data_IF_816561740043
#
_entry.id   IF_816561740043
#
_cell.length_a   1.000
_cell.length_b   1.000
_cell.length_c   1.000
_cell.angle_alpha   90.00
_cell.angle_beta   90.00
_cell.angle_gamma   90.00
#
_symmetry.space_group_name_H-M   'P 1'
#
loop_
_entity.id
_entity.type
_entity.pdbx_description
1 polymer ?
#
# COMPACT_ATOMS: atom_id res chain seq x y z
N UNK A 1 -5.90 -80.61 -5.39
CA UNK A 1 -6.47 -80.29 -3.81
C UNK A 1 -6.54 -78.71 -3.61
N UNK A 2 -7.64 -78.03 -3.56
CA UNK A 2 -7.73 -76.80 -3.19
C UNK A 2 -7.41 -76.57 -1.49
N UNK A 3 -6.42 -75.77 -1.27
CA UNK A 3 -6.48 -75.28 0.01
C UNK A 3 -6.59 -73.35 -0.29
N UNK A 4 -7.44 -73.03 -0.17
CA UNK A 4 -7.71 -71.62 0.14
C UNK A 4 -6.88 -71.06 1.45
N UNK A 5 -5.47 -69.86 1.16
CA UNK A 5 -5.21 -69.24 2.27
C UNK A 5 -5.88 -67.75 1.91
N UNK A 6 -6.09 -67.12 2.72
CA UNK A 6 -6.62 -65.95 2.79
C UNK A 6 -5.58 -64.95 3.29
N UNK A 7 -4.80 -63.95 2.63
CA UNK A 7 -3.54 -63.23 2.64
C UNK A 7 -4.30 -62.15 3.52
N UNK A 8 -4.29 -61.70 5.09
CA UNK A 8 -4.53 -60.30 5.22
C UNK A 8 -3.30 -59.57 4.26
N UNK A 9 -3.47 -58.67 4.18
CA UNK A 9 -2.85 -57.54 3.44
C UNK A 9 -2.82 -56.25 4.78
N UNK A 10 -1.81 -56.66 5.40
CA UNK A 10 -2.00 -55.59 6.32
C UNK A 10 -0.50 -54.62 6.06
N UNK A 11 -1.41 -53.40 5.62
CA UNK A 11 -0.20 -52.15 5.21
C UNK A 11 0.67 -51.72 6.35
N UNK A 12 1.81 -51.97 6.06
CA UNK A 12 2.56 -51.13 7.09
C UNK A 12 3.13 -49.85 6.03
N UNK A 13 1.71 -49.01 6.43
CA UNK A 13 2.38 -47.52 5.94
C UNK A 13 3.75 -47.29 7.32
N UNK A 14 5.20 -47.14 6.87
CA UNK A 14 6.41 -46.74 7.08
C UNK A 14 5.81 -45.39 7.05
N UNK A 15 5.82 -44.91 8.60
CA UNK A 15 6.31 -43.19 8.77
C UNK A 15 7.33 -43.25 8.92
N UNK A 16 7.73 -42.97 7.34
CA UNK A 16 9.08 -42.01 7.18
C UNK A 16 8.85 -40.47 8.27
N UNK A 17 9.59 -40.70 9.42
CA UNK A 17 9.68 -39.10 9.98
C UNK A 17 10.59 -38.46 9.03
N UNK A 18 9.51 -37.17 8.08
CA UNK A 18 9.64 -36.25 7.78
C UNK A 18 10.37 -35.45 9.24
N UNK A 19 11.76 -35.25 9.44
CA UNK A 19 11.94 -34.16 10.08
C UNK A 19 11.70 -32.69 9.38
N UNK A 20 10.09 -32.59 10.40
CA UNK A 20 10.07 -30.74 9.83
C UNK A 20 10.90 -30.12 10.31
N UNK A 21 11.86 -29.24 9.38
CA UNK A 21 12.98 -28.52 9.13
C UNK A 21 12.02 -27.14 9.86
N UNK A 22 11.81 -27.25 11.29
CA UNK A 22 11.27 -25.73 11.33
C UNK A 22 11.75 -24.70 10.77
N UNK A 23 11.25 -23.83 9.89
CA UNK A 23 11.48 -22.78 9.33
C UNK A 23 12.55 -21.83 10.56
N UNK A 24 14.04 -21.64 10.15
CA UNK A 24 14.58 -20.85 11.43
C UNK A 24 13.46 -19.75 11.58
N UNK A 25 12.43 -19.62 12.37
CA UNK A 25 11.68 -18.49 12.40
C UNK A 25 11.83 -17.14 13.25
N UNK A 26 12.74 -16.54 12.62
CA UNK A 26 13.20 -15.05 13.08
C UNK A 26 11.69 -14.41 12.64
N UNK A 27 11.06 -14.67 10.94
CA UNK A 27 9.46 -14.47 10.58
C UNK A 27 8.36 -14.76 11.70
N UNK A 28 8.59 -15.29 12.77
CA UNK A 28 7.76 -15.68 13.81
C UNK A 28 7.92 -15.11 15.13
N UNK A 29 8.92 -14.30 15.28
CA UNK A 29 8.84 -13.66 16.63
C UNK A 29 8.66 -12.31 16.55
N UNK A 30 7.67 -11.90 17.22
CA UNK A 30 7.13 -10.40 16.89
C UNK A 30 8.83 -9.91 18.09
N UNK A 31 9.06 -8.59 17.22
CA UNK A 31 9.93 -7.68 18.28
C UNK A 31 9.60 -7.62 19.53
N UNK A 32 8.10 -7.47 19.93
CA UNK A 32 7.41 -7.51 20.89
C UNK A 32 7.00 -8.28 21.37
N UNK A 33 7.45 -9.02 22.28
CA UNK A 33 7.04 -10.86 22.55
C UNK A 33 5.67 -10.42 23.94
N UNK A 34 5.42 -9.04 23.60
CA UNK A 34 4.58 -8.68 24.91
C UNK A 34 2.79 -8.87 23.91
N UNK A 35 3.54 -8.84 22.91
CA UNK A 35 1.41 -8.52 21.51
C UNK A 35 1.26 -9.78 20.96
N UNK A 36 0.11 -10.22 21.14
CA UNK A 36 -0.60 -11.50 20.42
C UNK A 36 -0.56 -10.90 19.04
N UNK A 37 -1.01 -11.98 18.35
CA UNK A 37 -0.90 -11.95 16.96
C UNK A 37 -1.52 -12.75 15.94
N UNK A 38 -1.61 -12.53 14.93
CA UNK A 38 -2.83 -13.04 13.99
C UNK A 38 -2.68 -12.83 12.47
N UNK A 39 -2.48 -14.10 11.83
CA UNK A 39 -2.06 -14.35 10.33
C UNK A 39 -3.33 -14.39 9.55
N UNK A 40 -3.43 -13.44 8.79
CA UNK A 40 -4.83 -13.44 6.98
C UNK A 40 -4.03 -13.79 6.15
N UNK A 41 -4.41 -13.72 5.16
CA UNK A 41 -4.24 -14.33 3.58
C UNK A 41 -2.92 -12.96 3.18
N UNK A 42 -2.81 -12.50 3.37
CA UNK A 42 -1.70 -11.07 3.04
C UNK A 42 -1.04 -10.51 3.86
N UNK A 43 -1.16 -10.72 5.47
CA UNK A 43 -0.85 -9.84 6.47
C UNK A 43 -0.07 -10.97 7.86
N UNK A 44 0.22 -10.78 8.35
CA UNK A 44 0.38 -11.22 10.37
C UNK A 44 0.54 -9.73 10.95
N UNK A 45 -0.31 -9.55 11.49
CA UNK A 45 -0.63 -8.42 12.60
C UNK A 45 -0.25 -8.60 14.04
N UNK A 46 0.19 -7.62 14.83
CA UNK A 46 1.12 -7.60 16.12
C UNK A 46 -0.07 -6.87 16.30
N UNK A 47 -0.70 -6.54 18.09
CA UNK A 47 -1.10 -5.85 18.94
C UNK A 47 -1.12 -5.96 20.35
N UNK A 48 -1.36 -5.06 21.22
CA UNK A 48 -1.54 -5.23 22.37
C UNK A 48 -2.74 -6.16 23.27
N UNK A 49 -4.03 -6.26 21.98
CA UNK A 49 -4.95 -6.82 22.51
C UNK A 49 -5.60 -7.85 21.28
N UNK A 50 -6.37 -8.57 22.02
CA UNK A 50 -6.71 -9.83 20.72
C UNK A 50 -8.28 -9.24 20.10
N UNK A 51 -8.39 -8.44 20.63
CA UNK A 51 -10.08 -7.39 19.76
C UNK A 51 -9.34 -5.89 19.08
N UNK A 52 -8.81 -6.01 19.19
CA UNK A 52 -7.44 -4.97 18.08
C UNK A 52 -6.74 -5.97 17.08
N UNK A 53 -6.22 -6.94 17.99
CA UNK A 53 -6.10 -7.86 16.73
C UNK A 53 -6.99 -8.21 15.64
N UNK A 54 -8.16 -8.54 15.94
CA UNK A 54 -9.41 -8.55 14.86
C UNK A 54 -9.78 -8.33 14.22
N UNK A 55 -9.66 -6.67 14.53
CA UNK A 55 -10.30 -5.54 13.88
C UNK A 55 -9.33 -5.50 12.82
N UNK A 56 -8.26 -5.09 13.44
CA UNK A 56 -7.02 -4.85 11.73
C UNK A 56 -6.61 -5.80 11.09
N UNK A 57 -6.77 -6.98 11.30
CA UNK A 57 -6.60 -8.19 10.98
C UNK A 57 -7.60 -8.14 9.46
N UNK A 58 -8.84 -8.44 9.87
CA UNK A 58 -10.56 -8.04 8.71
C UNK A 58 -9.97 -6.79 7.92
N UNK A 59 -9.54 -5.01 8.97
CA UNK A 59 -9.34 -3.79 7.91
C UNK A 59 -8.24 -4.34 6.85
N UNK A 60 -7.34 -4.36 7.15
CA UNK A 60 -5.62 -4.89 6.62
C UNK A 60 -6.60 -5.83 5.31
N UNK A 61 -6.81 -6.71 5.45
CA UNK A 61 -7.59 -7.50 3.94
C UNK A 61 -8.25 -6.83 3.47
N UNK A 62 -9.40 -5.76 4.06
CA UNK A 62 -10.49 -4.63 3.41
C UNK A 62 -9.22 -3.64 2.58
N UNK A 63 -8.78 -3.34 3.07
CA UNK A 63 -7.91 -2.10 2.02
C UNK A 63 -6.62 -3.06 1.33
N UNK A 64 -6.47 -3.94 1.32
CA UNK A 64 -5.46 -4.81 0.19
C UNK A 64 -6.54 -4.95 -0.76
N UNK A 65 -7.74 -5.36 -0.62
CA UNK A 65 -8.83 -5.69 -1.39
C UNK A 65 -8.76 -4.46 -2.01
N UNK A 66 -8.86 -3.70 -1.84
CA UNK A 66 -10.00 -2.26 -2.21
C UNK A 66 -8.90 -1.64 -3.20
N UNK A 67 -7.10 -1.77 -2.68
CA UNK A 67 -6.33 -1.52 -3.79
C UNK A 67 -6.14 -2.24 -4.86
N UNK A 68 -6.43 -3.69 -4.88
CA UNK A 68 -6.50 -4.36 -6.12
C UNK A 68 -7.15 -4.37 -7.05
N UNK A 69 -8.88 -3.79 -6.50
CA UNK A 69 -9.77 -3.31 -7.00
C UNK A 69 -9.68 -1.88 -7.83
N UNK A 70 -8.95 -0.64 -7.15
CA UNK A 70 -8.31 0.28 -7.56
C UNK A 70 -7.39 0.13 -8.84
N UNK A 71 -6.25 -0.57 -8.71
CA UNK A 71 -5.28 -0.71 -9.35
C UNK A 71 -5.19 -1.58 -10.20
N UNK A 72 -6.45 -2.93 -10.20
CA UNK A 72 -6.94 -4.12 -11.15
C UNK A 72 -5.40 -4.83 -10.94
N UNK A 73 -4.60 -4.90 -9.79
CA UNK A 73 -3.35 -5.77 -9.40
C UNK A 73 -3.87 -7.32 -9.01
N UNK A 74 -5.46 -7.85 -9.82
CA UNK A 74 -5.72 -9.07 -9.10
C UNK A 74 -4.93 -9.93 -9.53
N UNK A 75 -3.79 -10.33 -10.36
CA UNK A 75 -2.46 -11.46 -10.44
C UNK A 75 -1.33 -10.85 -9.37
N UNK A 76 -1.57 -10.13 -8.43
CA UNK A 76 -0.40 -9.32 -7.90
C UNK A 76 -0.80 -10.48 -6.22
N UNK A 77 0.69 -11.17 -5.89
CA UNK A 77 0.48 -12.05 -4.67
C UNK A 77 1.94 -11.54 -4.29
N UNK A 78 1.62 -10.64 -3.04
CA UNK A 78 3.02 -10.88 -2.18
C UNK A 78 4.03 -11.95 -1.88
N UNK A 79 5.15 -11.90 -1.94
CA UNK A 79 5.90 -13.27 -1.70
C UNK A 79 5.72 -13.68 -0.47
N UNK A 80 5.51 -13.18 0.48
CA UNK A 80 5.19 -13.39 1.84
C UNK A 80 4.24 -12.46 2.60
N UNK A 81 3.76 -12.84 3.56
CA UNK A 81 2.59 -11.84 4.73
C UNK A 81 3.49 -10.51 5.09
N UNK A 82 2.37 -9.66 4.84
CA UNK A 82 3.03 -8.22 5.27
C UNK A 82 3.10 -8.20 6.91
N UNK A 83 3.77 -7.98 7.31
CA UNK A 83 3.57 -7.41 8.94
C UNK A 83 3.35 -6.20 9.10
N UNK A 84 2.11 -5.95 10.01
CA UNK A 84 1.59 -4.45 11.03
C UNK A 84 1.77 -4.91 12.44
N UNK A 85 2.56 -3.86 13.21
CA UNK A 85 2.63 -3.86 14.11
C UNK A 85 1.84 -2.80 15.12
N UNK A 86 0.66 -2.98 15.71
CA UNK A 86 -0.24 -1.69 16.25
C UNK A 86 0.14 -1.67 17.47
N UNK A 87 0.62 -0.58 18.15
CA UNK A 87 0.83 0.26 19.53
C UNK A 87 -0.35 0.72 20.23
N UNK A 88 -0.37 0.42 21.68
CA UNK A 88 -1.47 0.70 21.98
C UNK A 88 -1.89 2.43 21.74
N UNK A 89 -1.05 3.16 21.68
CA UNK A 89 -1.23 4.77 21.75
C UNK A 89 0.55 5.23 21.36
N UNK A 90 0.29 6.41 20.78
CA UNK A 90 1.31 7.47 20.06
C UNK A 90 2.53 7.64 21.12
N UNK A 91 2.57 7.07 22.41
CA UNK A 91 4.00 7.59 23.29
C UNK A 91 4.15 6.21 23.57
N UNK A 92 3.48 5.33 23.57
CA UNK A 92 4.40 3.13 23.63
C UNK A 92 5.04 3.62 21.64
N UNK A 93 4.41 3.99 21.08
CA UNK A 93 5.00 3.79 19.52
C UNK A 93 6.33 4.57 19.53
N UNK A 94 6.33 5.78 20.19
CA UNK A 94 7.28 6.50 19.71
C UNK A 94 8.86 6.09 20.80
N UNK A 95 7.99 5.86 21.97
CA UNK A 95 9.30 5.02 22.86
C UNK A 95 9.91 3.91 22.17
N UNK A 96 9.12 2.81 21.68
CA UNK A 96 9.72 1.21 21.02
C UNK A 96 10.35 1.53 19.78
N UNK A 97 9.82 2.70 18.81
CA UNK A 97 10.17 2.73 17.72
C UNK A 97 11.52 4.06 17.42
N UNK A 98 11.40 4.65 18.29
CA UNK A 98 12.40 5.93 18.50
C UNK A 98 11.93 6.89 17.33
N UNK A 99 10.70 6.80 17.00
CA UNK A 99 10.50 7.54 15.67
C UNK A 99 10.38 8.97 15.95
N UNK A 100 9.79 9.98 15.03
CA UNK A 100 9.85 11.65 15.47
C UNK A 100 8.41 11.98 15.59
N UNK A 101 8.38 12.74 16.44
CA UNK A 101 6.60 13.46 17.27
C UNK A 101 5.37 13.28 16.41
N UNK A 102 6.25 14.08 14.87
CA UNK A 102 5.14 13.66 13.75
C UNK A 102 4.27 12.83 13.02
N UNK A 103 5.43 11.35 13.11
CA UNK A 103 5.08 10.13 12.57
C UNK A 103 3.77 9.32 13.21
N UNK A 104 2.69 9.37 12.34
CA UNK A 104 1.48 8.63 12.74
C UNK A 104 1.89 7.03 11.79
N UNK A 105 2.94 6.57 11.62
CA UNK A 105 3.50 5.36 11.11
C UNK A 105 4.46 5.30 10.70
N UNK A 106 5.54 4.26 10.06
CA UNK A 106 6.17 4.13 8.85
C UNK A 106 6.47 2.70 8.13
N UNK A 107 7.28 2.56 7.41
CA UNK A 107 7.18 1.26 7.06
C UNK A 107 8.76 1.05 6.97
N UNK A 108 9.36 0.06 7.81
CA UNK A 108 10.44 -0.69 7.50
C UNK A 108 10.91 -2.06 7.10
N UNK A 109 11.70 -2.45 6.30
CA UNK A 109 12.10 -3.70 5.79
C UNK A 109 10.67 -4.71 5.48
N UNK A 110 9.31 -3.88 4.93
CA UNK A 110 8.33 -4.56 4.76
C UNK A 110 7.30 -5.17 6.06
N UNK A 111 7.72 -3.88 7.34
CA UNK A 111 7.12 -3.92 8.65
C UNK A 111 6.48 -2.59 8.46
N UNK A 112 4.99 -2.47 8.87
CA UNK A 112 4.47 -1.37 8.93
C UNK A 112 4.34 -1.28 10.89
N UNK A 113 4.71 -0.35 10.89
CA UNK A 113 4.79 0.23 12.69
C UNK A 113 4.35 1.18 12.86
N UNK A 114 2.74 0.86 13.95
CA UNK A 114 2.04 2.56 13.82
C UNK A 114 1.14 2.29 15.37
N UNK A 115 0.20 3.31 15.33
CA UNK A 115 -0.13 3.26 16.44
C UNK A 115 -2.04 3.42 16.88
N UNK A 116 -3.08 2.86 17.81
CA UNK A 116 -4.20 3.25 17.76
C UNK A 116 -4.98 4.85 17.86
N UNK A 117 -5.11 5.64 17.27
CA UNK A 117 -5.40 6.79 16.88
C UNK A 117 -6.33 6.97 15.94
N UNK A 118 -7.73 8.26 16.06
CA UNK A 118 -8.84 8.46 15.72
C UNK A 118 -8.54 8.71 13.96
N UNK A 119 -7.41 8.35 13.40
CA UNK A 119 -6.72 7.98 12.18
C UNK A 119 -5.91 7.08 11.64
N UNK A 120 -5.98 5.82 12.24
CA UNK A 120 -5.22 4.80 12.10
C UNK A 120 -5.83 3.80 10.82
N UNK A 121 -7.25 3.76 10.69
CA UNK A 121 -7.28 3.55 9.13
C UNK A 121 -6.80 4.17 8.37
N UNK A 122 -7.27 5.35 7.92
CA UNK A 122 -6.68 6.32 7.12
C UNK A 122 -4.97 5.78 7.22
N UNK A 123 -4.54 5.76 7.71
CA UNK A 123 -2.85 6.24 8.30
C UNK A 123 -2.61 4.14 7.65
N UNK A 124 -3.63 3.59 8.16
CA UNK A 124 -2.93 1.94 7.11
C UNK A 124 -2.81 1.62 5.74
N UNK A 125 -4.49 2.04 5.39
CA UNK A 125 -4.59 1.87 3.93
C UNK A 125 -3.67 3.14 3.38
N UNK A 126 -3.15 3.88 3.60
CA UNK A 126 -1.77 4.53 3.19
C UNK A 126 -0.75 3.86 3.10
N UNK A 127 -0.13 3.20 4.40
CA UNK A 127 1.25 2.56 4.24
C UNK A 127 1.11 1.02 3.59
N UNK A 128 -0.46 0.50 3.40
CA UNK A 128 -0.46 -1.23 2.94
C UNK A 128 -0.54 -0.71 1.25
N UNK A 129 -0.69 0.34 0.93
CA UNK A 129 -0.68 1.58 -0.60
C UNK A 129 0.99 1.52 -0.95
N UNK A 130 2.06 1.55 0.17
CA UNK A 130 2.90 1.91 0.19
C UNK A 130 3.77 0.60 -0.27
N UNK A 131 3.59 -0.55 0.43
CA UNK A 131 4.01 -1.99 0.42
C UNK A 131 3.65 -3.00 -0.53
N UNK A 132 2.57 -2.79 -1.00
CA UNK A 132 2.34 -3.12 -1.85
C UNK A 132 3.01 -2.85 -3.57
N UNK A 133 2.91 -1.03 -3.61
CA UNK A 133 3.77 -0.40 -4.63
C UNK A 133 5.34 -1.12 -4.81
N UNK A 134 5.63 -0.95 -3.58
CA UNK A 134 6.83 -0.94 -3.73
C UNK A 134 7.69 -2.67 -4.39
N UNK A 135 6.53 -3.39 -3.63
CA UNK A 135 7.02 -4.81 -4.30
C UNK A 135 6.63 -5.44 -5.78
N UNK A 136 5.45 -4.37 -5.67
CA UNK A 136 4.84 -4.81 -7.38
C UNK A 136 5.46 -4.23 -8.53
N UNK A 137 6.47 -2.80 -8.38
CA UNK A 137 7.24 -2.03 -9.02
C UNK A 137 8.86 -2.34 -8.69
N UNK A 138 9.47 -2.68 -7.49
CA UNK A 138 9.99 -2.93 -7.21
C UNK A 138 11.13 -1.62 -6.93
N UNK A 139 12.44 -1.55 -6.78
CA UNK A 139 13.53 -0.42 -6.70
C UNK A 139 13.12 1.07 -7.65
N UNK A 140 12.26 0.80 -8.91
CA UNK A 140 12.41 2.02 -9.50
C UNK A 140 11.28 2.38 -9.00
N UNK A 141 10.15 2.20 -8.04
CA UNK A 141 9.16 3.05 -7.44
C UNK A 141 10.13 4.61 -6.87
N UNK A 142 11.04 4.67 -6.22
CA UNK A 142 11.71 5.97 -5.72
C UNK A 142 11.84 7.36 -6.73
N UNK A 143 11.60 6.58 -7.89
CA UNK A 143 11.73 7.86 -9.42
C UNK A 143 10.29 8.50 -9.59
N UNK A 144 9.40 7.68 -8.71
CA UNK A 144 7.76 8.01 -9.12
C UNK A 144 6.82 8.05 -7.63
N UNK A 145 7.89 9.09 -6.73
CA UNK A 145 7.22 10.03 -5.70
C UNK A 145 6.13 10.11 -5.76
N UNK A 146 5.36 11.04 -7.05
CA UNK A 146 4.38 11.53 -6.95
C UNK A 146 2.99 10.49 -7.04
N UNK A 147 3.53 9.30 -8.00
CA UNK A 147 2.74 8.00 -7.86
C UNK A 147 2.63 7.28 -6.55
N UNK A 148 3.55 7.11 -5.50
CA UNK A 148 3.71 6.20 -4.50
C UNK A 148 2.78 6.81 -3.55
N UNK A 149 3.17 8.22 -3.26
CA UNK A 149 2.49 9.02 -2.14
C UNK A 149 1.18 9.41 -2.87
N UNK A 150 0.46 9.69 -4.56
CA UNK A 150 -0.44 10.30 -4.60
C UNK A 150 -1.85 9.24 -5.36
N UNK A 151 -1.13 7.52 -4.52
CA UNK A 151 -2.09 6.79 -4.78
C UNK A 151 -1.98 6.31 -3.16
N UNK A 152 -0.98 6.24 -2.42
CA UNK A 152 -0.99 5.90 -1.13
C UNK A 152 -2.50 6.40 -0.22
N UNK A 153 -2.47 8.06 -0.46
CA UNK A 153 -3.19 9.33 -0.24
C UNK A 153 -4.61 8.98 -1.22
N UNK A 154 -4.48 8.66 -2.19
CA UNK A 154 -6.06 8.26 -2.79
C UNK A 154 -6.80 7.47 -1.60
N UNK A 155 -5.86 6.18 -1.84
CA UNK A 155 -6.20 5.58 -0.58
C UNK A 155 -7.29 6.17 0.90
N UNK A 156 -5.96 6.12 1.58
CA UNK A 156 -6.15 7.12 3.01
C UNK A 156 -7.61 7.82 2.62
N UNK A 157 -7.45 8.50 1.76
CA UNK A 157 -8.72 9.29 1.78
C UNK A 157 -10.34 8.47 1.60
N UNK A 158 -10.20 7.21 1.15
CA UNK A 158 -11.04 6.37 0.78
C UNK A 158 -11.59 5.95 2.00
N UNK A 159 -10.55 5.86 3.13
CA UNK A 159 -10.11 5.21 3.97
C UNK A 159 -11.45 5.92 5.44
N UNK A 160 -11.06 7.42 5.06
CA UNK A 160 -11.97 8.06 6.17
C UNK A 160 -12.03 9.32 5.38
N UNK A 161 -13.92 9.72 5.91
CA UNK A 161 -14.83 10.84 5.12
C UNK A 161 -14.07 11.80 5.55
N UNK A 162 -13.47 12.15 6.80
CA UNK A 162 -13.00 12.95 7.62
C UNK A 162 -11.25 13.97 6.88
N UNK A 163 -10.27 13.00 6.67
CA UNK A 163 -8.94 12.67 6.02
C UNK A 163 -9.92 13.69 4.33
N UNK A 164 -10.49 12.76 3.59
CA UNK A 164 -10.92 13.56 2.33
C UNK A 164 -11.73 15.09 2.14
N UNK A 165 -12.02 15.23 3.20
CA UNK A 165 -13.11 16.61 3.39
C UNK A 165 -11.66 17.15 3.41
N UNK A 166 -10.51 16.82 4.44
CA UNK A 166 -9.75 17.42 4.44
C UNK A 166 -8.70 17.87 3.29
N UNK A 167 -8.49 16.92 2.36
CA UNK A 167 -8.07 16.86 1.00
C UNK A 167 -8.58 17.63 -0.05
N UNK A 168 -10.12 17.23 -0.58
CA UNK A 168 -10.78 18.38 -1.06
C UNK A 168 -10.44 19.69 -0.75
N UNK A 169 -10.81 20.07 0.67
CA UNK A 169 -10.56 21.45 1.08
C UNK A 169 -8.80 21.79 0.50
N UNK A 170 -8.03 21.11 1.18
CA UNK A 170 -6.48 21.85 0.51
C UNK A 170 -6.26 21.78 -0.94
N UNK A 171 -6.83 20.62 -1.93
CA UNK A 171 -7.14 20.73 -3.03
C UNK A 171 -7.90 22.08 -3.52
N UNK A 172 -9.38 22.52 -3.24
CA UNK A 172 -9.98 23.79 -3.11
C UNK A 172 -8.86 25.02 -3.10
N UNK A 173 -8.64 25.03 -2.25
CA UNK A 173 -7.53 26.15 -1.80
C UNK A 173 -6.48 26.73 -1.77
N UNK A 174 -5.91 25.30 -2.29
CA UNK A 174 -4.05 25.48 -2.04
C UNK A 174 -3.83 25.04 -3.90
N UNK A 175 -4.52 23.93 -3.89
CA UNK A 175 -4.07 23.29 -5.55
C UNK A 175 -4.17 24.05 -6.31
N UNK A 176 -6.34 24.31 -6.47
CA UNK A 176 -6.63 25.35 -7.50
C UNK A 176 -6.37 26.60 -8.27
N UNK A 177 -6.11 27.25 -7.18
CA UNK A 177 -5.55 28.84 -7.31
C UNK A 177 -3.77 28.65 -7.55
N UNK A 178 -2.91 27.60 -7.09
CA UNK A 178 -1.40 27.50 -7.82
C UNK A 178 -1.01 26.20 -7.89
N UNK A 179 -1.90 25.31 -8.88
CA UNK A 179 -1.17 23.79 -9.10
C UNK A 179 0.56 23.98 -9.58
N UNK A 180 0.78 22.59 -8.66
CA UNK A 180 2.20 22.63 -9.29
C UNK A 180 2.31 22.25 -10.65
N UNK A 181 3.50 22.66 -11.44
CA UNK A 181 3.64 21.63 -12.51
C UNK A 181 3.88 20.16 -12.43
N UNK A 182 3.51 19.37 -13.55
CA UNK A 182 3.80 17.80 -13.29
C UNK A 182 5.34 17.54 -13.22
N UNK A 183 6.11 18.59 -13.82
CA UNK A 183 7.82 18.38 -13.63
C UNK A 183 8.43 18.69 -12.46
N UNK A 184 7.51 19.42 -11.71
CA UNK A 184 7.63 19.71 -9.86
C UNK A 184 7.23 19.00 -9.21
N UNK A 185 6.35 18.01 -9.65
CA UNK A 185 5.70 16.98 -8.68
C UNK A 185 6.60 15.67 -9.20
N UNK A 186 6.98 15.56 -10.17
CA UNK A 186 8.15 14.25 -10.51
C UNK A 186 9.36 14.62 -9.77
N UNK A 187 9.83 15.79 -9.61
CA UNK A 187 11.26 15.93 -8.58
C UNK A 187 11.16 16.66 -7.59
N UNK A 188 9.56 16.37 -6.89
CA UNK A 188 9.52 16.60 -5.73
C UNK A 188 10.17 15.45 -4.70
N UNK A 189 11.10 16.23 -3.66
CA UNK A 189 11.36 15.43 -2.74
C UNK A 189 11.42 16.36 -1.09
N UNK A 190 10.20 15.59 -0.32
CA UNK A 190 9.88 15.97 1.05
C UNK A 190 11.51 16.22 1.73
N UNK A 191 12.03 17.26 2.23
CA UNK A 191 13.00 17.45 3.02
C UNK A 191 12.62 18.12 4.13
N UNK A 192 13.44 17.65 5.04
CA UNK A 192 13.27 17.92 6.74
C UNK A 192 12.80 19.25 6.89
N UNK A 193 13.07 20.58 6.47
CA UNK A 193 12.66 21.93 6.07
C UNK A 193 11.61 22.21 5.31
N UNK A 194 10.89 20.69 4.90
CA UNK A 194 9.91 21.03 3.97
C UNK A 194 8.61 21.56 5.04
N UNK A 195 7.92 22.66 4.54
CA UNK A 195 6.67 22.71 5.20
C UNK A 195 5.33 21.94 5.13
N UNK A 196 4.73 21.60 6.46
CA UNK A 196 3.66 20.53 6.47
C UNK A 196 2.28 21.22 5.51
N UNK A 197 2.26 22.32 5.16
CA UNK A 197 1.52 22.88 4.12
C UNK A 197 1.89 22.41 2.84
N UNK A 198 2.97 22.81 2.51
CA UNK A 198 3.82 22.67 0.77
C UNK A 198 3.83 20.83 0.70
N UNK A 199 4.14 19.83 1.59
CA UNK A 199 3.49 18.45 1.45
C UNK A 199 2.22 17.99 1.47
N UNK A 200 0.99 18.90 1.98
CA UNK A 200 -0.31 18.15 2.25
C UNK A 200 -0.97 19.05 0.73
N UNK A 201 -0.19 19.77 0.27
CA UNK A 201 -0.65 20.35 -0.93
C UNK A 201 -0.15 19.53 -2.43
N UNK A 202 1.24 18.71 -1.61
CA UNK A 202 1.68 17.89 -2.96
C UNK A 202 1.29 17.05 -2.93
N UNK A 203 0.54 16.00 -1.71
CA UNK A 203 -0.50 14.54 -1.66
C UNK A 203 -1.43 15.13 -1.92
N UNK A 204 -2.11 16.08 -1.87
CA UNK A 204 -3.64 16.52 -2.40
C UNK A 204 -3.53 16.50 -4.20
N UNK A 205 -2.92 17.07 -4.44
CA UNK A 205 -2.44 17.25 -5.94
C UNK A 205 -2.17 15.61 -6.59
N UNK A 206 -1.22 15.20 -6.07
CA UNK A 206 -0.72 14.16 -6.23
C UNK A 206 -2.19 13.06 -6.32
N UNK A 207 -2.54 13.25 -5.60
CA UNK A 207 -3.84 11.84 -5.24
C UNK A 207 -5.35 12.52 -6.16
N UNK A 208 -5.30 13.83 -6.37
CA UNK A 208 -6.46 13.95 -7.54
C UNK A 208 -5.93 13.63 -8.75
N UNK A 209 -4.31 13.81 -9.43
CA UNK A 209 -3.96 13.13 -10.41
C UNK A 209 -4.42 11.03 -10.72
N UNK A 210 -4.08 10.91 -9.69
CA UNK A 210 -4.20 9.54 -9.37
C UNK A 210 -5.80 8.98 -9.50
N UNK A 211 -6.32 9.55 -8.86
CA UNK A 211 -8.14 9.61 -8.51
C UNK A 211 -8.22 10.05 -10.22
N UNK A 212 -8.04 10.77 -10.95
CA UNK A 212 -8.67 11.44 -12.37
C UNK A 212 -7.96 10.26 -13.64
N UNK A 213 -6.73 9.42 -13.39
CA UNK A 213 -6.54 8.64 -13.98
C UNK A 213 -7.07 7.06 -13.70
N UNK A 214 -7.47 6.95 -12.74
CA UNK A 214 -8.57 6.13 -12.79
C UNK A 214 -9.68 5.87 -12.49
N UNK A 215 -10.43 7.05 -12.16
CA UNK A 215 -12.55 7.36 -12.36
C UNK A 215 -11.84 7.77 -13.81
N UNK A 216 -11.45 8.39 -15.02
CA UNK A 216 -11.91 9.17 -15.93
C UNK A 216 -11.56 8.10 -16.77
N UNK A 217 -11.14 7.09 -16.62
CA UNK A 217 -10.27 6.04 -17.75
C UNK A 217 -10.09 4.71 -17.12
N UNK A 218 -10.59 4.30 -16.12
CA UNK A 218 -10.61 3.07 -15.63
C UNK A 218 -9.78 2.23 -15.04
N UNK A 219 -9.44 2.05 -13.87
CA UNK A 219 -8.42 0.87 -13.11
C UNK A 219 -7.46 0.00 -13.87
N UNK A 220 -8.02 -0.49 -15.34
CA UNK A 220 -7.11 -1.44 -16.22
C UNK A 220 -6.40 -1.13 -16.69
N UNK A 221 -6.66 0.30 -17.01
CA UNK A 221 -6.08 1.20 -17.92
C UNK A 221 -4.74 1.71 -17.48
N UNK A 222 -5.18 1.69 -15.48
CA UNK A 222 -3.93 2.29 -14.29
C UNK A 222 -3.07 1.22 -14.17
N UNK A 223 -3.77 -0.14 -14.27
CA UNK A 223 -2.76 -1.70 -14.34
C UNK A 223 -1.64 -1.44 -15.73
N UNK A 224 -2.08 -0.84 -17.00
CA UNK A 224 -0.88 -0.94 -17.77
C UNK A 224 -0.10 -0.34 -17.69
N UNK A 225 -0.73 1.18 -16.91
CA UNK A 225 0.34 1.98 -16.75
C UNK A 225 1.83 1.54 -15.59
N UNK A 226 0.86 1.25 -14.57
CA UNK A 226 1.90 0.51 -13.57
C UNK A 226 3.10 -0.61 -13.81
N UNK A 227 2.20 -1.47 -14.72
CA UNK A 227 2.80 -2.80 -15.53
C UNK A 227 4.30 -2.19 -16.53
N UNK A 228 3.50 -1.01 -17.51
CA UNK A 228 4.92 -0.61 -18.15
C UNK A 228 5.58 0.22 -17.10
N UNK A 229 5.62 0.94 -15.91
CA UNK A 229 6.80 1.42 -15.19
C UNK A 229 8.09 -0.07 -14.62
N UNK A 230 6.49 -1.08 -14.07
CA UNK A 230 7.10 -2.27 -13.52
C UNK A 230 8.55 -2.76 -14.50
N UNK A 231 8.25 -2.42 -16.04
CA UNK A 231 8.98 -3.51 -17.33
C UNK A 231 10.06 -2.29 -17.72
N UNK A 232 10.30 -0.88 -16.72
CA UNK A 232 11.40 -0.49 -16.97
C UNK A 232 10.44 0.75 -18.40
N UNK A 233 9.85 1.19 -18.40
CA UNK A 233 8.90 2.09 -19.57
C UNK A 233 9.23 3.27 -18.99
N UNK A 234 9.85 4.29 -20.00
CA UNK A 234 9.66 5.80 -19.47
C UNK A 234 7.84 6.36 -19.20
N UNK A 235 7.93 7.14 -18.11
CA UNK A 235 6.82 8.15 -17.85
C UNK A 235 5.59 8.01 -19.29
N UNK A 236 6.63 8.61 -20.25
CA UNK A 236 5.72 8.94 -21.18
C UNK A 236 5.28 7.74 -22.14
N UNK A 237 6.44 7.09 -22.44
CA UNK A 237 6.13 5.33 -22.56
C UNK A 237 4.88 4.64 -22.20
N UNK A 238 5.14 4.64 -20.75
CA UNK A 238 3.74 3.92 -20.10
C UNK A 238 2.58 4.52 -20.22
N UNK A 239 2.67 5.59 -19.93
CA UNK A 239 1.16 6.62 -20.60
C UNK A 239 0.89 6.27 -21.46
N UNK A 240 1.68 6.33 -23.04
CA UNK A 240 0.95 5.99 -24.29
C UNK A 240 0.31 4.94 -24.23
N UNK A 241 1.38 3.84 -24.24
CA UNK A 241 0.79 2.39 -23.86
C UNK A 241 -0.69 2.30 -23.00
N UNK A 242 -0.71 2.69 -22.03
CA UNK A 242 -1.91 2.58 -21.63
C UNK A 242 -3.29 3.57 -21.55
N UNK A 243 -2.89 4.81 -21.81
CA UNK A 243 -4.05 5.71 -22.91
C UNK A 243 -3.60 6.40 -23.82
N UNK A 244 -3.39 5.43 -24.81
CA UNK A 244 -3.77 6.03 -26.08
C UNK A 244 -4.32 6.73 -27.08
N UNK A 245 -5.86 7.38 -25.94
CA UNK A 245 -6.67 8.25 -27.02
C UNK A 245 -6.67 9.35 -26.41
N UNK A 246 -6.11 9.24 -24.47
CA UNK A 246 -6.35 10.41 -24.19
C UNK A 246 -5.32 11.31 -23.55
N UNK A 247 -4.03 10.81 -22.97
CA UNK A 247 -2.75 11.24 -22.32
C UNK A 247 -1.45 10.52 -22.62
N UNK A 248 -0.90 10.67 -23.55
CA UNK A 248 0.27 9.89 -24.47
C UNK A 248 1.64 9.93 -23.63
N UNK A 249 1.50 11.63 -22.75
CA UNK A 249 2.54 12.12 -22.55
C UNK A 249 2.23 12.88 -21.01
N UNK A 250 3.29 12.95 -19.98
CA UNK A 250 3.29 13.71 -18.98
C UNK A 250 2.81 15.20 -19.03
N UNK A 251 3.16 15.44 -20.32
CA UNK A 251 2.60 17.35 -20.33
C UNK A 251 1.15 17.00 -21.05
N UNK A 252 0.72 15.69 -21.91
CA UNK A 252 -0.40 15.35 -22.00
C UNK A 252 -1.70 15.49 -20.93
N UNK A 253 -1.40 14.26 -19.79
CA UNK A 253 -2.18 14.32 -18.90
C UNK A 253 -2.27 15.66 -17.93
N UNK A 254 -0.85 16.42 -18.04
CA UNK A 254 -0.95 17.34 -17.17
C UNK A 254 -1.84 18.52 -17.68
N UNK A 255 -2.06 18.88 -19.06
CA UNK A 255 -3.17 19.66 -19.33
C UNK A 255 -4.12 19.12 -19.50
N UNK A 256 -4.72 18.05 -19.63
CA UNK A 256 -6.25 17.53 -19.94
C UNK A 256 -6.47 17.81 -18.07
N UNK A 257 -5.77 17.37 -16.96
CA UNK A 257 -6.02 17.44 -16.17
C UNK A 257 -6.67 18.88 -15.40
N UNK A 258 -4.94 19.75 -15.65
CA UNK A 258 -5.71 21.12 -15.69
C UNK A 258 -6.72 21.64 -16.36
N UNK A 259 -7.23 21.32 -17.47
CA UNK A 259 -8.12 22.33 -18.02
C UNK A 259 -9.91 21.25 -17.53
N UNK A 260 -9.92 19.97 -17.15
CA UNK A 260 -11.18 19.01 -16.41
C UNK A 260 -11.23 19.41 -14.60
N UNK A 261 -9.92 19.59 -14.27
CA UNK A 261 -10.16 19.21 -12.52
C UNK A 261 -9.62 21.21 -11.76
N UNK A 262 -9.18 21.73 -12.86
CA UNK A 262 -8.53 22.99 -12.28
C UNK A 262 -9.19 24.38 -12.85
N UNK A 263 -9.42 24.03 -14.18
CA UNK A 263 -10.23 25.15 -15.32
C UNK A 263 -9.03 25.82 -15.54
N UNK A 264 -8.17 25.14 -16.15
CA UNK A 264 -7.06 26.55 -16.67
C UNK A 264 -6.67 25.73 -17.58
#
# INVERSE_FOLDING_TARGET
MKKLIIISLLCFCSCSNVEVIRPTTELFYSKYPDYVYMESAHFIINAPSDIDLKYYSLLAERFYYNIMMDTNLFSFVPAHPYRIIIHKDKNTFLTRTGSFDWSGGFIKDNIIETYISPTIDSTLAHEITHLILNEFIGENIYFYSWLSEGLATYEERKASSDVDIEYENIFRTKVIPSPYRFTNLISFIPKKETSNDEVKKYYAESSDIIKFMINREGSFKFYIFLDGLKRNLSLDNALKNAYPTSFTSVSALERIWLRERVGI
#
